data_IF_348996388970
#
_entry.id   IF_348996388970
#
_cell.length_a   1.000
_cell.length_b   1.000
_cell.length_c   1.000
_cell.angle_alpha   90.00
_cell.angle_beta   90.00
_cell.angle_gamma   90.00
#
_symmetry.space_group_name_H-M   'P 1'
#
loop_
_entity.id
_entity.type
_entity.pdbx_description
1 polymer ?
#
# COMPACT_ATOMS: atom_id res chain seq x y z
N UNK A 1 15.17 9.34 -17.54
CA UNK A 1 15.03 9.05 -16.00
C UNK A 1 13.68 9.41 -15.72
N UNK A 2 12.92 8.72 -15.28
CA UNK A 2 11.74 9.43 -14.22
C UNK A 2 12.27 9.85 -13.15
N UNK A 3 12.00 11.14 -13.18
CA UNK A 3 12.28 11.69 -11.78
C UNK A 3 11.66 11.10 -10.29
N UNK A 4 12.83 10.41 -9.20
CA UNK A 4 12.05 9.88 -8.31
C UNK A 4 11.47 11.39 -7.42
N UNK A 5 10.37 11.48 -8.01
CA UNK A 5 9.62 12.40 -6.73
C UNK A 5 8.56 12.01 -5.90
N UNK A 6 8.42 12.27 -4.66
CA UNK A 6 7.90 11.99 -3.71
C UNK A 6 5.94 11.01 -4.31
N UNK A 7 5.66 11.96 -5.02
CA UNK A 7 4.09 11.88 -5.69
C UNK A 7 4.19 10.32 -6.39
N UNK A 8 5.59 10.50 -7.13
CA UNK A 8 5.65 9.35 -7.84
C UNK A 8 5.96 8.26 -7.40
N UNK A 9 6.82 7.64 -6.17
CA UNK A 9 6.67 7.13 -5.04
C UNK A 9 5.65 6.91 -4.69
N UNK A 10 5.08 7.40 -4.32
CA UNK A 10 3.17 7.32 -3.80
C UNK A 10 2.35 6.29 -4.81
N UNK A 11 2.45 7.24 -6.18
CA UNK A 11 1.86 6.24 -6.75
C UNK A 11 2.30 4.70 -7.09
N UNK A 12 3.75 4.39 -7.29
CA UNK A 12 4.77 2.96 -7.15
C UNK A 12 4.09 2.23 -6.19
N UNK A 13 4.09 2.92 -4.87
CA UNK A 13 3.33 2.17 -3.82
C UNK A 13 2.10 1.76 -3.90
N UNK A 14 1.13 2.92 -4.14
CA UNK A 14 -0.50 2.21 -4.39
C UNK A 14 -0.62 1.32 -5.84
N UNK A 15 0.14 1.78 -7.00
CA UNK A 15 -0.20 0.56 -7.82
C UNK A 15 0.38 -1.02 -6.73
N UNK A 16 1.20 -0.72 -6.37
CA UNK A 16 1.77 -2.44 -5.54
C UNK A 16 0.80 -3.04 -4.80
N UNK A 17 0.36 -1.92 -4.13
CA UNK A 17 -0.79 -2.06 -2.79
C UNK A 17 -2.10 -2.56 -3.36
N UNK A 18 -2.48 -2.08 -4.43
CA UNK A 18 -3.92 -2.94 -4.73
C UNK A 18 -4.02 -3.28 -5.88
N UNK A 19 -2.87 -3.82 -6.43
CA UNK A 19 -2.47 -4.82 -7.52
C UNK A 19 -2.97 -6.51 -7.05
N UNK A 20 -3.89 -6.87 -8.01
CA UNK A 20 -4.15 -8.60 -7.70
C UNK A 20 -2.53 -9.58 -7.55
N UNK A 21 -2.31 -10.35 -6.26
CA UNK A 21 -1.32 -11.21 -6.14
C UNK A 21 -1.26 -11.89 -7.63
N UNK A 22 0.45 -12.17 -7.71
CA UNK A 22 0.86 -12.89 -9.02
C UNK A 22 0.83 -11.93 -10.20
N UNK A 23 0.05 -10.55 -10.00
CA UNK A 23 0.88 -9.91 -11.12
C UNK A 23 2.03 -9.50 -11.33
N UNK A 24 2.31 -9.46 -12.43
CA UNK A 24 3.75 -9.46 -13.14
C UNK A 24 3.94 -7.83 -12.84
N UNK A 25 5.25 -7.54 -12.34
CA UNK A 25 5.92 -6.16 -12.33
C UNK A 25 6.91 -6.34 -12.38
N UNK A 26 7.87 -5.73 -13.14
CA UNK A 26 9.21 -6.00 -13.88
C UNK A 26 9.89 -6.69 -13.57
N UNK A 27 9.06 -7.96 -14.62
CA UNK A 27 9.01 -9.78 -14.55
C UNK A 27 9.43 -10.07 -13.15
N UNK A 28 8.65 -9.59 -11.83
CA UNK A 28 8.36 -10.31 -10.58
C UNK A 28 7.26 -10.53 -10.39
N UNK A 29 6.50 -11.49 -10.07
CA UNK A 29 5.05 -11.70 -9.84
C UNK A 29 5.14 -11.07 -7.84
N UNK A 30 3.94 -9.88 -7.94
CA UNK A 30 3.43 -9.15 -6.83
C UNK A 30 3.09 -10.29 -5.94
N UNK A 31 3.84 -10.44 -4.38
CA UNK A 31 3.74 -10.82 -3.59
C UNK A 31 2.56 -9.85 -2.81
N UNK A 32 1.89 -11.50 -1.77
CA UNK A 32 1.32 -10.32 -0.80
C UNK A 32 1.57 -9.93 0.35
N UNK A 33 3.05 -10.26 0.79
CA UNK A 33 4.03 -9.22 1.80
C UNK A 33 4.43 -8.27 0.96
N UNK A 34 4.77 -7.98 -0.03
CA UNK A 34 4.96 -6.77 -0.88
C UNK A 34 3.41 -5.36 -0.93
N UNK A 35 2.41 -6.06 -1.19
CA UNK A 35 0.90 -5.86 -0.42
C UNK A 35 1.33 -4.92 0.54
N UNK A 36 1.60 -5.87 1.46
CA UNK A 36 1.33 -5.32 3.09
C UNK A 36 2.66 -4.53 3.30
N UNK A 37 3.46 -4.48 2.92
CA UNK A 37 4.30 -3.35 3.04
C UNK A 37 4.10 -2.26 2.43
N UNK A 38 3.56 -2.29 1.14
CA UNK A 38 3.23 -0.89 0.08
C UNK A 38 2.15 -0.24 1.18
N UNK A 39 1.12 -0.93 1.49
CA UNK A 39 0.26 -0.56 2.40
C UNK A 39 0.46 -0.11 4.00
N UNK A 40 1.72 -0.67 4.90
CA UNK A 40 2.03 -0.15 5.67
C UNK A 40 2.87 1.52 5.31
N UNK A 41 3.70 1.62 4.06
CA UNK A 41 4.25 2.64 3.63
C UNK A 41 3.35 4.05 3.65
N UNK A 42 2.30 3.66 3.12
CA UNK A 42 1.04 4.69 2.83
C UNK A 42 0.53 5.01 4.09
N UNK A 43 -0.02 3.90 4.58
CA UNK A 43 -0.46 4.80 6.19
C UNK A 43 0.36 5.32 6.86
N UNK A 44 1.86 5.06 6.89
CA UNK A 44 2.57 6.00 7.40
C UNK A 44 2.69 7.14 7.01
N UNK A 45 2.46 7.34 5.56
CA UNK A 45 2.44 8.74 4.58
C UNK A 45 1.32 9.76 5.11
N UNK A 46 0.50 8.55 5.42
CA UNK A 46 -1.11 9.10 5.65
C UNK A 46 -1.23 9.42 7.21
N UNK A 47 -0.14 9.54 8.25
CA UNK A 47 0.05 9.94 9.60
C UNK A 47 -0.95 8.18 10.62
N UNK A 48 -1.32 7.36 9.79
CA UNK A 48 -2.47 6.45 10.39
C UNK A 48 -2.03 5.11 11.10
N UNK A 49 -0.20 5.09 11.42
CA UNK A 49 0.62 4.13 11.94
C UNK A 49 1.53 4.21 13.07
N UNK A 50 0.87 5.80 13.56
CA UNK A 50 1.93 6.34 14.43
C UNK A 50 1.43 6.12 16.21
N UNK A 51 -0.20 5.71 16.11
CA UNK A 51 -1.06 5.43 17.28
C UNK A 51 -2.22 4.88 17.35
N UNK A 52 -2.51 4.09 18.28
CA UNK A 52 -3.78 3.90 18.50
C UNK A 52 -4.89 4.49 18.57
N UNK A 53 -5.32 4.53 16.93
CA UNK A 53 -6.33 5.48 17.02
C UNK A 53 -7.64 5.20 18.08
N UNK A 54 -7.71 6.36 18.65
CA UNK A 54 -8.73 5.77 19.32
C UNK A 54 -10.57 5.44 18.64
N UNK A 55 -10.41 5.96 17.41
CA UNK A 55 -11.19 5.53 16.35
C UNK A 55 -10.95 4.02 15.84
N UNK A 56 -11.39 2.96 16.55
CA UNK A 56 -11.38 1.60 15.80
C UNK A 56 -11.74 1.25 14.32
N UNK A 57 -11.13 0.93 13.58
CA UNK A 57 -11.41 0.23 12.45
C UNK A 57 -12.77 -0.50 12.14
N UNK A 58 -13.36 -0.23 11.80
CA UNK A 58 -15.12 -0.96 11.97
C UNK A 58 -14.74 -1.44 10.02
N UNK A 59 -15.27 -3.07 9.87
CA UNK A 59 -14.61 -3.34 9.39
C UNK A 59 -16.29 -4.20 9.05
N UNK A 60 -16.82 -3.15 8.34
CA UNK A 60 -18.52 -3.68 7.84
C UNK A 60 -18.22 -4.77 6.79
N UNK A 61 -19.36 -5.81 7.27
CA UNK A 61 -19.56 -7.01 6.73
C UNK A 61 -20.90 -6.91 5.98
N UNK A 62 -21.31 -7.08 4.34
CA UNK A 62 -22.44 -7.18 4.13
C UNK A 62 -22.80 -8.30 3.87
N UNK A 63 -23.73 -8.32 4.82
CA UNK A 63 -24.43 -9.64 4.81
C UNK A 63 -25.92 -10.32 3.68
#
# INVERSE_FOLDING_TARGET
>A
MNELTPDHVLGELAAIAFADPGTERSGQPIKVADKLRALEMLYKHLGLGDGQTTEGVIIVDEA
#
